data_IF_351274112055
#
_entry.id   IF_351274112055
#
_cell.length_a   1.000
_cell.length_b   1.000
_cell.length_c   1.000
_cell.angle_alpha   90.00
_cell.angle_beta   90.00
_cell.angle_gamma   90.00
#
_symmetry.space_group_name_H-M   'P 1'
#
loop_
_entity.id
_entity.type
_entity.pdbx_description
1 polymer ?
#
# COMPACT_ATOMS: atom_id res chain seq x y z
N UNK A 1 25.02 7.13 -22.29
CA UNK A 1 25.30 7.57 -23.75
C UNK A 1 23.93 7.56 -24.48
N UNK A 2 23.31 5.85 -24.32
CA UNK A 2 22.59 5.72 -25.46
C UNK A 2 20.73 6.30 -24.96
N UNK A 3 20.70 6.95 -23.57
CA UNK A 3 19.41 7.90 -23.02
C UNK A 3 19.56 9.14 -23.20
N UNK A 4 20.66 9.43 -23.32
CA UNK A 4 20.52 11.65 -23.48
C UNK A 4 19.41 12.15 -24.58
N UNK A 5 19.02 11.42 -25.39
CA UNK A 5 18.24 11.65 -26.44
C UNK A 5 16.89 11.48 -25.90
N UNK A 6 16.96 10.60 -25.04
CA UNK A 6 15.40 10.02 -24.30
C UNK A 6 14.76 11.23 -23.18
N UNK A 7 15.74 11.39 -22.44
CA UNK A 7 16.29 12.49 -21.31
C UNK A 7 15.94 13.90 -22.15
N UNK A 8 16.50 13.93 -22.78
CA UNK A 8 15.85 15.42 -23.91
C UNK A 8 14.62 16.02 -23.92
N UNK A 9 14.04 14.39 -24.60
CA UNK A 9 12.82 14.58 -24.91
C UNK A 9 11.81 14.55 -23.41
N UNK A 10 12.10 13.89 -22.52
CA UNK A 10 11.45 13.96 -21.02
C UNK A 10 11.66 15.59 -20.88
N UNK A 11 12.55 15.86 -20.42
CA UNK A 11 12.16 17.54 -20.19
C UNK A 11 11.92 18.44 -21.32
N UNK A 12 11.90 18.76 -22.08
CA UNK A 12 10.82 18.98 -23.20
C UNK A 12 9.31 18.79 -22.89
N UNK A 13 9.16 17.57 -22.55
CA UNK A 13 8.05 17.01 -22.20
C UNK A 13 7.19 18.14 -20.97
N UNK A 14 8.30 17.46 -20.14
CA UNK A 14 7.95 18.15 -18.69
C UNK A 14 7.61 19.35 -18.61
N UNK A 15 8.86 20.78 -19.26
CA UNK A 15 8.70 21.84 -19.63
C UNK A 15 7.12 22.03 -20.35
N UNK A 16 6.22 21.77 -21.25
CA UNK A 16 5.06 21.94 -21.52
C UNK A 16 4.67 21.58 -21.01
N UNK A 17 4.44 20.32 -20.45
CA UNK A 17 2.81 19.94 -19.23
C UNK A 17 2.91 20.71 -18.21
N UNK A 18 4.07 21.37 -17.62
CA UNK A 18 4.58 21.89 -16.01
C UNK A 18 4.86 20.67 -15.43
N UNK A 19 5.11 19.73 -15.61
CA UNK A 19 5.52 18.50 -14.11
C UNK A 19 6.81 18.76 -14.44
N UNK A 20 7.34 17.74 -13.01
CA UNK A 20 8.68 17.89 -12.82
C UNK A 20 9.25 16.72 -13.97
N UNK A 21 10.45 16.52 -14.45
CA UNK A 21 10.65 15.56 -15.37
C UNK A 21 10.80 14.10 -14.67
N UNK A 22 10.91 14.23 -13.33
CA UNK A 22 10.90 12.48 -12.45
C UNK A 22 9.47 12.37 -12.67
N UNK A 23 8.28 13.05 -12.35
CA UNK A 23 6.51 13.05 -12.61
C UNK A 23 6.44 12.99 -14.02
N UNK A 24 7.05 13.50 -14.95
CA UNK A 24 6.95 12.84 -16.27
C UNK A 24 7.33 11.43 -16.56
N UNK A 25 8.45 11.53 -15.92
CA UNK A 25 8.93 10.30 -16.52
C UNK A 25 7.95 8.88 -16.07
N UNK A 26 7.77 8.92 -14.89
CA UNK A 26 6.66 7.88 -14.12
C UNK A 26 5.46 7.65 -14.51
N UNK A 27 4.48 8.84 -15.00
CA UNK A 27 3.41 8.68 -16.22
C UNK A 27 3.82 8.27 -17.47
N UNK A 28 5.00 8.55 -18.07
CA UNK A 28 5.44 7.77 -19.30
C UNK A 28 5.88 6.55 -18.90
N UNK A 29 6.25 6.05 -17.62
CA UNK A 29 6.50 4.73 -17.30
C UNK A 29 4.83 4.03 -17.13
N UNK A 30 4.10 4.71 -16.61
CA UNK A 30 2.55 4.18 -16.58
C UNK A 30 2.02 3.97 -18.06
N UNK A 31 1.91 4.83 -18.75
CA UNK A 31 1.74 4.55 -20.22
C UNK A 31 2.60 3.58 -21.03
N UNK A 32 3.62 3.24 -21.03
CA UNK A 32 4.00 1.78 -21.34
C UNK A 32 3.68 0.64 -20.50
N UNK A 33 3.29 0.57 -19.03
CA UNK A 33 2.67 -0.48 -18.48
C UNK A 33 1.48 -0.52 -19.14
N UNK A 34 0.54 0.17 -19.51
CA UNK A 34 -0.26 0.00 -20.52
C UNK A 34 -0.28 -0.79 -21.85
N UNK A 35 0.76 -0.45 -22.79
CA UNK A 35 1.29 -0.39 -23.76
C UNK A 35 1.68 -2.22 -23.64
N UNK A 36 2.48 -2.81 -22.47
CA UNK A 36 2.84 -3.64 -21.92
C UNK A 36 1.83 -4.81 -21.77
N UNK A 37 0.72 -3.96 -20.63
CA UNK A 37 -0.74 -4.88 -21.05
C UNK A 37 -0.88 -5.57 -21.77
N UNK A 38 -1.26 -4.86 -23.22
CA UNK A 38 -1.69 -5.63 -24.42
C UNK A 38 -0.82 -6.67 -24.65
N UNK A 39 0.75 -6.80 -24.67
CA UNK A 39 1.61 -7.88 -25.05
C UNK A 39 1.11 -9.15 -24.24
N UNK A 40 1.16 -9.13 -22.83
CA UNK A 40 0.61 -10.26 -21.65
C UNK A 40 -1.44 -10.71 -21.97
N UNK A 41 -1.91 -9.85 -23.19
CA UNK A 41 -3.11 -10.11 -23.58
C UNK A 41 -3.08 -10.79 -24.60
N UNK A 42 -1.80 -10.42 -25.75
CA UNK A 42 -1.96 -10.63 -27.11
C UNK A 42 -1.00 -12.44 -27.33
N UNK A 43 -0.42 -12.30 -26.50
CA UNK A 43 0.21 -13.67 -25.70
C UNK A 43 1.30 -13.93 -26.95
N UNK A 44 1.75 -13.12 -27.99
CA UNK A 44 2.54 -13.79 -29.26
C UNK A 44 3.91 -14.18 -29.03
N UNK A 45 4.09 -14.19 -27.54
CA UNK A 45 5.62 -14.99 -27.25
C UNK A 45 5.85 -15.09 -25.80
N UNK A 46 6.86 -15.79 -25.48
CA UNK A 46 7.21 -16.18 -23.97
C UNK A 46 7.19 -15.08 -22.98
N UNK A 47 5.82 -15.45 -22.59
CA UNK A 47 5.47 -14.29 -21.44
C UNK A 47 6.47 -14.18 -20.12
N UNK A 48 7.26 -15.06 -19.38
CA UNK A 48 8.06 -14.71 -18.74
C UNK A 48 9.50 -13.49 -19.49
N UNK A 49 10.04 -14.39 -20.48
CA UNK A 49 10.95 -13.30 -21.25
C UNK A 49 10.60 -11.63 -21.79
N UNK A 50 9.30 -12.05 -21.83
CA UNK A 50 8.79 -10.59 -22.25
C UNK A 50 8.01 -9.63 -21.07
N UNK A 51 8.04 -10.06 -19.69
CA UNK A 51 7.77 -9.40 -18.68
C UNK A 51 9.22 -8.80 -18.13
N UNK A 52 10.30 -9.82 -18.58
CA UNK A 52 11.32 -9.71 -18.19
C UNK A 52 11.88 -8.53 -18.39
N UNK A 53 12.06 -8.29 -19.76
CA UNK A 53 12.68 -7.55 -21.13
C UNK A 53 12.20 -6.09 -20.76
N UNK A 54 10.61 -6.40 -21.09
CA UNK A 54 9.87 -4.60 -20.87
C UNK A 54 10.04 -4.20 -19.31
N UNK A 55 10.26 -5.21 -17.94
CA UNK A 55 10.41 -4.41 -17.17
C UNK A 55 11.70 -3.86 -16.73
N UNK A 56 12.58 -4.86 -16.91
CA UNK A 56 13.81 -4.20 -16.71
C UNK A 56 13.99 -2.98 -18.02
N UNK A 57 13.49 -2.83 -19.17
CA UNK A 57 13.15 -1.55 -19.61
C UNK A 57 12.88 -0.65 -19.28
N UNK A 58 11.46 -0.66 -18.56
CA UNK A 58 10.91 0.39 -17.41
C UNK A 58 11.76 0.68 -16.19
N UNK A 59 12.40 -0.26 -15.65
CA UNK A 59 13.67 -0.19 -14.42
C UNK A 59 14.24 0.68 -14.57
N UNK A 60 15.02 0.43 -15.67
CA UNK A 60 15.59 1.14 -16.42
C UNK A 60 15.67 2.31 -16.28
N UNK A 61 14.67 2.45 -17.48
CA UNK A 61 14.08 4.03 -17.89
C UNK A 61 13.30 4.86 -16.58
N UNK A 62 13.32 4.39 -15.36
CA UNK A 62 12.70 5.38 -14.32
C UNK A 62 14.28 5.05 -13.30
N UNK A 63 14.89 3.73 -13.07
CA UNK A 63 16.28 4.26 -11.74
C UNK A 63 17.46 4.37 -12.36
N UNK A 64 17.72 4.56 -13.47
CA UNK A 64 18.92 4.53 -14.37
C UNK A 64 20.01 3.50 -13.44
N UNK A 65 21.05 3.59 -13.15
CA UNK A 65 22.32 2.38 -13.00
C UNK A 65 22.18 1.98 -11.50
N UNK A 66 20.84 2.83 -10.68
CA UNK A 66 20.47 2.29 -9.66
C UNK A 66 19.69 1.33 -9.60
N UNK A 67 19.27 0.56 -10.75
CA UNK A 67 18.52 -1.00 -10.98
C UNK A 67 19.71 -2.20 -10.33
N UNK A 68 20.96 -1.58 -10.00
CA UNK A 68 21.66 -2.70 -9.30
C UNK A 68 21.81 -3.06 -8.16
N UNK A 69 21.24 -2.38 -7.24
CA UNK A 69 20.13 -2.48 -5.64
C UNK A 69 19.30 -3.30 -5.56
N UNK A 70 18.35 -3.08 -6.49
CA UNK A 70 17.21 -4.06 -6.91
C UNK A 70 17.64 -5.68 -6.96
N UNK A 71 18.33 -5.97 -8.09
CA UNK A 71 19.08 -7.08 -8.65
C UNK A 71 20.02 -7.52 -7.39
N UNK A 72 20.94 -6.55 -6.18
CA UNK A 72 21.18 -7.57 -4.80
C UNK A 72 20.32 -7.73 -4.18
N UNK A 73 19.11 -7.11 -3.94
CA UNK A 73 17.86 -7.15 -3.09
C UNK A 73 17.70 -9.21 -3.83
N UNK A 74 17.49 -9.16 -5.12
CA UNK A 74 16.45 -10.13 -6.11
C UNK A 74 17.89 -11.52 -5.45
N UNK A 75 19.04 -10.94 -5.56
CA UNK A 75 20.31 -12.31 -5.63
C UNK A 75 20.10 -12.62 -4.38
N UNK A 76 20.61 -12.17 -3.06
CA UNK A 76 20.40 -12.34 -2.04
C UNK A 76 19.42 -13.17 -1.60
N UNK A 77 18.21 -12.81 -1.28
CA UNK A 77 16.76 -13.29 -1.83
C UNK A 77 16.92 -15.02 -2.43
N UNK A 78 17.58 -14.69 -3.30
CA UNK A 78 17.17 -16.60 -3.93
C UNK A 78 18.59 -16.86 -3.69
N UNK A 79 19.44 -16.74 -3.40
CA UNK A 79 20.49 -17.54 -2.78
C UNK A 79 19.95 -18.03 -1.32
N UNK A 80 19.56 -16.95 -0.22
CA UNK A 80 19.11 -17.33 0.79
C UNK A 80 17.79 -18.43 0.69
N UNK A 81 17.27 -18.51 0.07
CA UNK A 81 15.97 -19.93 -0.30
C UNK A 81 16.50 -20.85 -0.55
N UNK A 82 17.79 -20.73 -1.12
CA UNK A 82 18.48 -22.26 -1.42
C UNK A 82 19.13 -22.67 -0.12
N UNK A 83 19.62 -21.88 0.67
CA UNK A 83 21.06 -22.13 1.83
C UNK A 83 19.93 -22.61 2.92
N UNK A 84 18.99 -21.63 3.09
CA UNK A 84 18.14 -21.91 4.40
C UNK A 84 17.26 -23.20 4.39
N UNK A 85 16.78 -23.93 5.13
CA UNK A 85 15.83 -25.26 5.19
C UNK A 85 14.65 -24.30 5.29
N UNK A 86 13.67 -25.06 4.30
CA UNK A 86 12.45 -24.76 4.39
C UNK A 86 11.59 -24.24 5.15
N UNK A 87 11.69 -25.05 6.73
CA UNK A 87 10.56 -25.15 7.99
C UNK A 87 11.39 -23.18 8.06
N UNK A 88 12.77 -22.81 8.37
CA UNK A 88 13.05 -22.00 8.78
C UNK A 88 13.00 -20.63 7.89
N UNK A 89 12.53 -20.48 6.82
CA UNK A 89 12.50 -19.51 5.42
C UNK A 89 11.42 -18.69 5.92
N UNK A 90 10.35 -18.93 6.45
CA UNK A 90 9.23 -17.49 6.67
C UNK A 90 10.06 -16.18 7.28
N UNK A 91 10.31 -16.12 8.78
CA UNK A 91 10.78 -14.79 9.92
C UNK A 91 12.71 -14.80 8.77
N UNK A 92 12.60 -15.82 7.81
CA UNK A 92 14.46 -15.28 8.06
C UNK A 92 14.15 -14.45 6.92
N UNK A 93 13.96 -15.12 5.89
CA UNK A 93 13.04 -14.27 4.37
C UNK A 93 12.62 -12.97 4.37
N UNK A 94 11.70 -12.97 5.66
CA UNK A 94 11.40 -11.80 6.02
C UNK A 94 11.79 -10.78 6.33
N UNK A 95 12.43 -11.10 7.86
CA UNK A 95 13.51 -10.06 8.24
C UNK A 95 14.77 -9.64 7.08
N UNK A 96 14.82 -10.24 6.58
CA UNK A 96 16.10 -10.53 5.47
C UNK A 96 15.90 -9.01 4.41
N UNK A 97 14.65 -9.63 4.09
CA UNK A 97 13.99 -8.66 2.59
C UNK A 97 13.72 -7.06 3.36
N UNK A 98 13.11 -7.22 4.74
CA UNK A 98 13.00 -5.99 5.55
C UNK A 98 13.93 -5.31 5.52
N UNK A 99 14.93 -6.04 6.36
CA UNK A 99 16.30 -5.55 6.82
C UNK A 99 16.97 -4.60 5.13
N UNK A 100 17.53 -5.45 4.20
CA UNK A 100 18.03 -4.63 2.92
C UNK A 100 17.21 -3.19 2.79
N UNK A 101 15.72 -3.68 2.69
CA UNK A 101 14.82 -2.32 2.20
C UNK A 101 15.08 -1.00 3.58
N UNK A 102 15.26 -1.40 4.77
CA UNK A 102 15.48 -0.29 5.61
C UNK A 102 17.14 -0.21 5.32
N UNK A 103 18.08 -0.29 5.09
CA UNK A 103 19.24 0.23 5.06
C UNK A 103 19.41 0.90 3.82
N UNK A 104 18.51 0.19 2.26
CA UNK A 104 18.52 1.01 1.52
C UNK A 104 18.08 2.44 1.78
N UNK A 105 17.10 2.09 2.21
CA UNK A 105 16.20 3.40 2.26
C UNK A 105 16.48 4.37 3.43
N UNK A 106 18.01 4.02 4.82
CA UNK A 106 18.35 4.53 5.44
C UNK A 106 19.52 5.68 4.72
N UNK A 107 20.13 4.42 3.19
CA UNK A 107 21.24 5.06 3.13
C UNK A 107 20.67 6.76 2.07
N UNK A 108 19.36 6.40 1.37
CA UNK A 108 18.49 7.38 0.62
C UNK A 108 17.96 8.71 1.74
N UNK A 109 17.56 8.55 2.75
CA UNK A 109 17.18 9.43 3.37
C UNK A 109 19.00 10.11 4.19
N UNK A 110 19.57 9.43 4.02
CA UNK A 110 21.04 10.30 4.96
C UNK A 110 21.60 11.21 3.69
N UNK A 111 21.35 10.71 2.26
CA UNK A 111 21.78 11.57 1.23
C UNK A 111 21.10 12.22 0.59
N UNK A 112 19.75 12.42 0.67
CA UNK A 112 18.31 13.25 0.71
C UNK A 112 17.60 13.90 1.61
N UNK A 113 18.62 13.97 2.69
CA UNK A 113 17.91 13.97 3.93
C UNK A 113 16.69 15.33 3.82
N UNK A 114 15.46 14.96 4.14
CA UNK A 114 14.06 15.80 3.62
C UNK A 114 13.99 15.81 2.27
N UNK A 115 14.38 15.73 1.23
CA UNK A 115 13.76 15.87 0.22
C UNK A 115 12.96 14.42 -0.45
N UNK A 116 12.43 15.21 -1.46
CA UNK A 116 11.19 14.29 -2.09
C UNK A 116 11.69 13.41 -3.59
N UNK A 117 12.61 12.50 -3.22
CA UNK A 117 13.06 12.28 -4.42
C UNK A 117 12.69 10.56 -4.87
N UNK A 118 12.31 10.47 -6.10
CA UNK A 118 11.72 9.32 -6.81
C UNK A 118 13.18 8.36 -7.24
N UNK A 119 13.32 7.61 -6.55
CA UNK A 119 14.37 6.65 -6.68
C UNK A 119 14.27 4.85 -6.86
N UNK A 120 14.86 4.11 -6.93
CA UNK A 120 14.92 2.79 -6.95
C UNK A 120 14.13 2.08 -5.34
N UNK A 121 14.18 2.93 -4.39
CA UNK A 121 13.75 2.41 -2.89
C UNK A 121 12.24 1.96 -3.04
N UNK A 122 11.64 3.25 -3.99
CA UNK A 122 10.00 2.61 -4.04
C UNK A 122 9.74 1.47 -4.88
N UNK A 123 10.49 0.96 -5.67
CA UNK A 123 11.09 -0.56 -5.99
C UNK A 123 11.02 -1.37 -5.05
N UNK A 124 11.83 -1.48 -4.10
CA UNK A 124 12.59 -2.37 -3.56
C UNK A 124 11.50 -2.44 -2.52
N UNK A 125 11.06 -1.00 -1.85
CA UNK A 125 9.33 -1.40 -0.63
C UNK A 125 8.52 -2.54 -0.94
N UNK A 126 7.85 -2.37 -2.33
CA UNK A 126 7.34 -3.42 -2.79
C UNK A 126 8.03 -4.49 -3.19
N UNK A 127 9.36 -4.94 -3.70
CA UNK A 127 9.96 -5.68 -3.68
C UNK A 127 10.07 -6.79 -2.14
N UNK A 128 10.26 -5.71 -1.15
CA UNK A 128 10.34 -6.26 0.23
C UNK A 128 9.18 -7.27 0.51
N UNK A 129 7.67 -6.59 0.40
CA UNK A 129 6.63 -7.45 0.66
C UNK A 129 6.34 -8.65 -0.50
N UNK A 130 6.94 -8.34 -2.01
CA UNK A 130 6.65 -9.77 -2.79
C UNK A 130 7.66 -10.93 -2.37
N UNK A 131 9.47 -10.50 -1.53
CA UNK A 131 10.03 -11.37 -1.66
C UNK A 131 10.48 -12.05 -0.26
N UNK A 132 9.51 -11.38 0.69
CA UNK A 132 9.09 -11.68 2.45
C UNK A 132 8.48 -12.72 2.15
N UNK A 133 7.05 -12.93 1.08
CA UNK A 133 6.25 -14.08 1.41
C UNK A 133 6.74 -15.00 0.73
N UNK A 134 7.26 -15.52 -0.13
CA UNK A 134 8.02 -16.14 -0.94
C UNK A 134 8.53 -17.40 0.58
N UNK A 135 8.75 -17.03 1.28
CA UNK A 135 9.74 -17.59 2.41
C UNK A 135 8.35 -18.75 3.38
N UNK A 136 7.14 -17.92 3.59
CA UNK A 136 5.87 -18.43 4.02
C UNK A 136 5.37 -19.34 3.11
N UNK A 137 5.56 -19.03 2.06
CA UNK A 137 4.52 -19.68 0.65
C UNK A 137 4.99 -20.86 0.31
N UNK A 138 6.64 -20.78 -0.03
CA UNK A 138 7.25 -21.79 0.27
C UNK A 138 7.49 -23.47 1.29
N UNK A 139 7.29 -22.38 2.43
CA UNK A 139 7.56 -23.41 3.36
C UNK A 139 5.77 -24.02 3.41
N UNK A 140 4.93 -23.14 3.65
CA UNK A 140 3.34 -23.96 3.33
C UNK A 140 2.74 -24.52 1.81
N UNK A 141 4.26 -24.97 0.86
CA UNK A 141 3.57 -26.39 0.06
C UNK A 141 4.54 -27.62 0.62
N UNK A 142 4.85 -27.35 2.00
CA UNK A 142 5.04 -28.83 2.26
C UNK A 142 4.41 -29.65 3.15
N UNK A 143 3.89 -31.13 2.69
CA UNK A 143 2.69 -32.15 3.16
C UNK A 143 2.80 -32.02 4.47
N UNK A 144 3.80 -31.54 5.10
CA UNK A 144 3.50 -31.91 6.27
C UNK A 144 2.68 -30.56 7.41
N UNK A 145 2.56 -29.47 6.58
CA UNK A 145 1.61 -28.68 6.66
C UNK A 145 -0.01 -28.33 5.96
N UNK A 146 -0.28 -29.31 5.40
CA UNK A 146 -1.57 -29.22 4.45
C UNK A 146 -2.42 -29.19 5.57
N UNK A 147 -3.00 -30.00 6.67
CA UNK A 147 -3.87 -30.12 7.68
C UNK A 147 -3.95 -28.85 8.22
N UNK A 148 -3.04 -27.79 8.19
CA UNK A 148 -2.75 -26.36 9.39
C UNK A 148 -2.88 -25.19 8.47
N UNK A 149 -2.89 -25.20 7.02
CA UNK A 149 -3.10 -24.03 6.50
C UNK A 149 -4.65 -23.93 6.36
N UNK A 150 -4.91 -22.16 6.15
CA UNK A 150 -5.97 -21.18 5.87
C UNK A 150 -6.11 -21.48 4.10
N UNK A 151 -7.42 -21.15 3.91
CA UNK A 151 -7.47 -20.79 2.44
C UNK A 151 -6.79 -20.20 1.74
N UNK A 152 -6.05 -19.01 2.26
CA UNK A 152 -5.30 -17.72 2.16
C UNK A 152 -4.06 -18.64 2.16
N UNK A 153 -2.85 -19.13 2.40
CA UNK A 153 -1.91 -19.86 3.05
C UNK A 153 -1.65 -21.18 1.42
N UNK A 154 -3.02 -21.69 1.63
CA UNK A 154 -3.32 -22.93 0.85
C UNK A 154 -3.29 -22.51 -0.85
N UNK A 155 -4.06 -21.08 -1.17
CA UNK A 155 -3.85 -20.65 -2.31
C UNK A 155 -2.82 -20.57 -2.99
N UNK A 156 -1.95 -19.63 -1.43
CA UNK A 156 -0.15 -19.11 -2.31
C UNK A 156 0.66 -20.12 -1.64
N UNK A 157 0.43 -21.36 -1.76
CA UNK A 157 1.66 -22.01 -1.43
C UNK A 157 2.19 -22.41 -2.65
N UNK A 158 3.90 -22.48 -1.97
CA UNK A 158 4.86 -23.00 -3.30
C UNK A 158 5.37 -24.10 -3.05
N UNK A 159 5.60 -25.14 -3.80
CA UNK A 159 6.01 -26.43 -3.78
C UNK A 159 7.04 -26.33 -4.33
N UNK A 160 8.35 -25.87 -4.69
CA UNK A 160 9.44 -25.88 -5.10
C UNK A 160 9.70 -24.43 -5.21
N UNK A 161 11.12 -23.96 -5.26
CA UNK A 161 11.51 -22.80 -5.30
C UNK A 161 11.66 -22.89 -6.65
N UNK A 162 10.97 -20.66 -6.94
CA UNK A 162 10.76 -20.35 -7.93
C UNK A 162 11.82 -20.43 -9.22
N UNK A 163 11.93 -21.25 -10.25
CA UNK A 163 13.06 -20.76 -11.59
C UNK A 163 13.66 -19.37 -11.39
N UNK A 164 14.58 -19.52 -11.85
CA UNK A 164 15.31 -18.33 -11.95
C UNK A 164 14.73 -17.67 -12.87
N UNK A 165 14.05 -17.85 -14.24
CA UNK A 165 13.52 -17.13 -14.84
C UNK A 165 11.89 -17.14 -14.68
N UNK A 166 11.15 -17.42 -13.16
CA UNK A 166 10.05 -17.46 -12.93
C UNK A 166 9.84 -16.27 -11.82
N UNK A 167 11.04 -16.56 -11.16
CA UNK A 167 11.87 -15.18 -9.97
C UNK A 167 11.64 -13.60 -10.65
N UNK A 168 12.62 -13.89 -11.51
CA UNK A 168 12.95 -12.65 -12.72
C UNK A 168 11.41 -11.58 -13.05
N UNK A 169 10.90 -12.84 -13.62
CA UNK A 169 9.42 -12.52 -14.39
C UNK A 169 8.58 -11.87 -13.30
N UNK A 170 8.62 -12.42 -12.83
CA UNK A 170 7.28 -11.88 -11.49
C UNK A 170 7.85 -10.56 -10.72
N UNK A 171 9.21 -10.42 -10.73
CA UNK A 171 10.06 -9.28 -10.04
C UNK A 171 9.71 -8.16 -10.65
N UNK A 172 9.73 -8.36 -12.34
CA UNK A 172 9.61 -7.61 -13.38
C UNK A 172 8.47 -7.45 -13.90
N UNK A 173 7.59 -7.82 -13.46
CA UNK A 173 5.95 -7.18 -14.20
C UNK A 173 5.91 -6.07 -14.52
N UNK A 174 5.96 -5.41 -15.86
CA UNK A 174 6.03 -4.17 -16.24
C UNK A 174 4.79 -3.00 -15.65
N UNK A 175 3.94 -3.88 -15.86
CA UNK A 175 2.42 -3.32 -15.69
C UNK A 175 2.03 -1.92 -14.71
N UNK A 176 3.47 -2.60 -13.16
CA UNK A 176 3.47 -2.67 -11.60
C UNK A 176 4.38 -2.24 -10.88
N UNK A 177 5.46 -2.58 -12.04
CA UNK A 177 7.03 -2.68 -11.67
C UNK A 177 7.85 -1.11 -11.11
N UNK A 178 7.02 0.01 -11.56
CA UNK A 178 7.30 1.30 -10.78
C UNK A 178 6.74 1.47 -9.25
N UNK A 179 5.39 1.55 -9.14
CA UNK A 179 4.94 2.10 -8.22
C UNK A 179 3.72 1.37 -8.26
N UNK A 180 3.33 -0.07 -7.97
CA UNK A 180 2.30 -0.94 -7.79
C UNK A 180 2.07 -1.77 -6.42
N UNK A 181 0.59 -2.35 -6.77
CA UNK A 181 0.17 -2.92 -5.87
C UNK A 181 1.06 -4.34 -5.67
N UNK A 182 1.41 -4.62 -4.23
CA UNK A 182 1.91 -6.13 -3.72
C UNK A 182 1.06 -7.21 -5.00
N UNK A 183 1.35 -8.46 -4.92
CA UNK A 183 0.63 -9.46 -5.69
C UNK A 183 1.24 -10.60 -4.97
N UNK A 184 0.41 -12.24 -5.02
CA UNK A 184 1.17 -12.77 -4.73
C UNK A 184 1.72 -13.80 -6.08
N UNK A 185 2.82 -14.27 -5.92
CA UNK A 185 3.73 -15.17 -6.48
C UNK A 185 2.90 -16.57 -7.33
N UNK A 186 2.34 -16.89 -6.80
CA UNK A 186 1.43 -18.04 -6.85
C UNK A 186 0.11 -17.63 -8.15
N UNK A 187 -0.50 -16.44 -7.82
CA UNK A 187 -1.72 -15.85 -8.82
C UNK A 187 -0.68 -15.42 -10.03
N UNK A 188 0.76 -14.69 -9.64
CA UNK A 188 1.49 -14.35 -11.34
C UNK A 188 1.50 -15.91 -12.06
N UNK A 189 1.86 -16.79 -11.34
CA UNK A 189 2.74 -17.69 -12.62
C UNK A 189 1.22 -18.93 -12.71
N UNK A 190 0.00 -18.52 -12.15
CA UNK A 190 -1.82 -18.81 -12.60
C UNK A 190 -1.86 -17.75 -14.08
N UNK A 191 -1.36 -16.73 -13.63
CA UNK A 191 -1.57 -15.97 -14.99
C UNK A 191 -0.77 -15.86 -15.94
N UNK A 192 0.76 -16.21 -15.84
CA UNK A 192 1.41 -16.75 -17.14
C UNK A 192 1.17 -18.25 -17.85
N UNK A 193 0.84 -19.07 -17.10
CA UNK A 193 0.09 -20.22 -17.57
C UNK A 193 -1.20 -20.35 -17.47
N UNK A 194 -2.17 -19.40 -18.21
CA UNK A 194 -3.54 -19.35 -17.54
C UNK A 194 -4.05 -20.23 -17.09
N UNK A 195 -3.95 -20.26 -16.12
CA UNK A 195 -4.09 -21.63 -14.88
C UNK A 195 -5.78 -20.92 -14.32
N UNK A 196 -6.47 -21.92 -13.98
CA UNK A 196 -7.83 -21.46 -12.95
C UNK A 196 -8.45 -20.12 -13.53
N UNK A 197 -8.87 -19.45 -13.03
CA UNK A 197 -9.72 -18.31 -13.35
C UNK A 197 -9.06 -17.45 -14.41
N UNK A 198 -7.54 -17.40 -14.46
CA UNK A 198 -7.18 -16.62 -15.57
C UNK A 198 -7.15 -17.22 -16.94
N UNK A 199 -7.75 -18.92 -17.15
CA UNK A 199 -7.72 -19.19 -18.22
C UNK A 199 -9.28 -18.80 -19.30
N UNK A 200 -9.97 -18.29 -18.53
CA UNK A 200 -11.04 -17.67 -18.97
C UNK A 200 -11.10 -15.84 -19.08
N UNK A 201 -10.49 -15.41 -18.87
CA UNK A 201 -10.47 -13.72 -18.49
C UNK A 201 -10.58 -13.28 -20.07
N UNK A 202 -11.50 -12.36 -19.90
CA UNK A 202 -12.29 -11.58 -21.02
C UNK A 202 -11.15 -10.53 -21.20
N UNK A 203 -11.03 -10.05 -22.21
CA UNK A 203 -10.74 -8.30 -22.77
C UNK A 203 -11.61 -7.23 -22.30
N UNK A 204 -11.29 -6.83 -20.78
CA UNK A 204 -11.78 -5.45 -20.13
C UNK A 204 -11.25 -4.29 -20.28
N UNK A 205 -11.18 -3.89 -21.66
CA UNK A 205 -10.34 -2.82 -22.09
C UNK A 205 -11.03 -1.62 -22.00
N UNK A 206 -12.91 -1.41 -21.88
CA UNK A 206 -13.78 -0.17 -21.10
C UNK A 206 -13.29 -0.06 -19.70
N UNK A 207 -13.40 -1.12 -18.99
CA UNK A 207 -13.08 -0.83 -17.63
C UNK A 207 -11.31 -0.62 -17.40
N UNK A 208 -10.59 -0.81 -17.95
CA UNK A 208 -9.52 -0.75 -18.13
C UNK A 208 -9.15 1.10 -18.61
N UNK A 209 -9.90 1.31 -19.53
CA UNK A 209 -9.70 3.04 -19.96
C UNK A 209 -10.53 3.98 -18.79
N UNK A 210 -11.54 3.24 -18.27
CA UNK A 210 -11.87 4.14 -16.85
C UNK A 210 -11.30 4.28 -15.79
N UNK A 211 -10.23 3.38 -15.41
CA UNK A 211 -9.42 3.31 -14.23
C UNK A 211 -8.11 4.19 -14.86
N UNK A 212 -7.93 4.17 -16.56
CA UNK A 212 -6.94 5.37 -17.13
C UNK A 212 -7.14 6.49 -16.78
N UNK A 213 -8.70 6.87 -17.15
CA UNK A 213 -9.21 8.37 -16.82
C UNK A 213 -9.35 9.12 -16.03
N UNK A 214 -9.56 7.57 -14.91
CA UNK A 214 -9.92 8.18 -13.13
C UNK A 214 -8.45 8.17 -13.07
N UNK A 215 -7.34 8.00 -13.32
CA UNK A 215 -6.28 8.34 -12.92
C UNK A 215 -5.80 9.71 -13.17
N UNK A 216 -6.14 10.87 -14.37
CA UNK A 216 -5.80 11.55 -15.09
C UNK A 216 -6.94 12.74 -14.45
N UNK A 217 -7.98 12.29 -13.66
CA UNK A 217 -9.28 13.03 -13.16
C UNK A 217 -7.80 13.19 -11.68
N UNK A 218 -7.70 12.10 -10.89
CA UNK A 218 -7.08 12.83 -9.79
C UNK A 218 -6.13 13.27 -9.87
N UNK A 219 -5.05 13.29 -11.06
CA UNK A 219 -3.43 14.27 -11.36
C UNK A 219 -4.23 15.41 -11.50
N UNK A 220 -4.93 15.77 -12.30
CA UNK A 220 -5.44 17.42 -12.31
C UNK A 220 -5.85 17.55 -11.39
N UNK A 221 -7.09 17.10 -10.61
CA UNK A 221 -7.21 17.76 -9.24
C UNK A 221 -5.83 17.98 -7.80
N UNK A 222 -5.07 17.55 -8.25
CA UNK A 222 -3.59 17.40 -7.31
C UNK A 222 -2.98 18.22 -7.91
N UNK A 223 -2.71 18.41 -8.98
CA UNK A 223 -1.86 19.78 -9.35
C UNK A 223 -3.00 21.21 -9.30
N UNK A 224 -3.76 21.07 -9.45
CA UNK A 224 -4.71 22.17 -8.75
C UNK A 224 -4.60 22.40 -7.79
N UNK A 225 -4.89 21.57 -6.39
CA UNK A 225 -4.51 21.28 -4.78
C UNK A 225 -3.06 21.72 -4.96
N UNK A 226 -2.18 21.25 -5.91
CA UNK A 226 -0.97 21.68 -5.12
C UNK A 226 -0.62 23.42 -5.54
N UNK A 227 -1.30 24.23 -6.34
CA UNK A 227 -1.24 25.27 -6.83
C UNK A 227 -2.21 26.22 -5.17
N UNK A 228 -2.24 25.69 -4.39
CA UNK A 228 -3.44 26.33 -3.61
C UNK A 228 -2.56 26.10 -2.23
N UNK A 229 -1.88 24.57 -1.66
CA UNK A 229 -1.59 24.24 -0.51
C UNK A 229 -0.03 23.83 -0.71
N UNK A 230 0.51 24.06 -0.08
CA UNK A 230 2.04 23.48 -0.11
C UNK A 230 2.65 22.82 1.54
N UNK A 231 3.60 22.27 1.63
CA UNK A 231 4.14 21.48 2.84
C UNK A 231 4.28 22.91 4.02
N UNK A 232 5.25 23.40 3.43
CA UNK A 232 6.12 24.61 4.03
C UNK A 232 5.22 25.70 4.57
N UNK A 233 3.93 25.72 4.05
CA UNK A 233 3.37 26.61 5.07
C UNK A 233 2.70 26.32 6.30
N UNK A 234 2.77 24.63 6.52
CA UNK A 234 2.69 24.30 8.04
C UNK A 234 3.25 23.98 8.76
N UNK A 235 4.89 24.65 8.57
CA UNK A 235 5.80 25.06 9.36
C UNK A 235 6.15 26.28 9.38
N UNK A 236 5.53 26.99 9.33
CA UNK A 236 6.07 28.93 8.96
C UNK A 236 5.00 29.55 10.38
N UNK A 237 5.22 30.54 10.74
CA UNK A 237 4.52 31.08 12.10
C UNK A 237 3.53 32.13 11.30
N UNK A 238 3.19 32.04 10.41
CA UNK A 238 1.65 32.11 9.93
C UNK A 238 1.04 31.33 10.20
N UNK A 239 0.97 30.01 9.73
CA UNK A 239 0.02 28.49 9.95
C UNK A 239 -0.28 28.46 11.28
N UNK A 240 0.86 28.77 12.38
CA UNK A 240 0.31 28.67 13.75
C UNK A 240 0.07 29.51 14.41
N UNK A 241 -0.41 31.16 13.60
CA UNK A 241 -1.33 31.89 13.98
C UNK A 241 -2.70 31.66 13.72
N UNK A 242 -3.04 31.04 12.86
CA UNK A 242 -4.64 30.54 12.66
C UNK A 242 -4.95 29.85 13.68
N UNK A 243 -6.19 29.79 13.40
CA UNK A 243 -7.19 29.35 14.39
C UNK A 243 -7.53 27.51 14.05
N UNK A 244 -7.55 26.54 15.12
CA UNK A 244 -7.60 25.32 15.23
C UNK A 244 -8.25 24.64 13.98
N UNK A 245 -9.40 25.03 13.48
CA UNK A 245 -10.42 25.32 12.52
C UNK A 245 -9.85 24.98 11.08
N UNK A 246 -9.56 26.44 10.94
CA UNK A 246 -8.37 26.49 9.60
C UNK A 246 -7.15 25.95 9.35
N UNK A 247 -6.25 25.50 10.32
CA UNK A 247 -5.17 24.41 10.42
C UNK A 247 -5.77 23.38 9.94
N UNK A 248 -6.93 22.85 10.68
CA UNK A 248 -7.60 21.29 10.06
C UNK A 248 -7.92 20.97 8.82
N UNK A 249 -8.67 22.64 8.24
CA UNK A 249 -8.90 22.11 6.73
C UNK A 249 -7.81 22.23 5.85
N UNK A 250 -6.75 23.42 6.12
CA UNK A 250 -5.26 23.65 5.17
C UNK A 250 -4.63 21.85 5.10
N UNK A 251 -4.84 20.93 6.85
CA UNK A 251 -4.22 19.93 6.57
C UNK A 251 -5.19 19.28 5.34
N UNK A 252 -6.16 19.39 5.67
CA UNK A 252 -7.06 18.04 4.87
C UNK A 252 -7.06 18.54 3.78
N UNK A 253 -7.12 19.99 3.10
CA UNK A 253 -6.76 19.83 1.46
C UNK A 253 -5.42 19.12 1.03
N UNK A 254 -4.02 19.71 2.24
CA UNK A 254 -3.17 19.30 1.32
C UNK A 254 -3.04 17.66 1.17
N UNK A 255 -3.64 17.15 2.49
CA UNK A 255 -3.19 15.94 2.54
C UNK A 255 -3.83 15.08 0.89
N UNK A 256 -5.09 15.95 0.62
CA UNK A 256 -6.24 15.84 -0.18
C UNK A 256 -5.23 15.78 -1.51
N UNK A 257 -4.49 16.57 -2.02
CA UNK A 257 -3.24 17.20 -2.39
C UNK A 257 -2.63 15.87 -2.95
N UNK A 258 -1.87 15.57 -1.96
CA UNK A 258 -0.69 13.89 -2.18
C UNK A 258 -1.81 13.06 -2.12
N UNK A 259 -2.61 12.53 -1.14
CA UNK A 259 -3.57 11.29 -0.94
C UNK A 259 -3.86 10.86 -3.01
N UNK A 260 -4.44 12.27 -3.74
CA UNK A 260 -4.60 12.20 -4.90
C UNK A 260 -3.73 11.45 -6.22
N UNK A 261 -2.37 12.44 -5.94
CA UNK A 261 -1.42 12.02 -6.52
C UNK A 261 -1.41 10.54 -6.53
N UNK A 262 -1.32 10.09 -4.93
CA UNK A 262 -1.15 8.31 -5.09
C UNK A 262 -2.72 7.35 -5.50
N UNK A 263 -3.29 8.40 -5.62
CA UNK A 263 -4.89 7.85 -6.16
C UNK A 263 -4.76 7.85 -7.65
N UNK A 264 -3.92 8.91 -8.14
CA UNK A 264 -3.51 8.66 -9.75
C UNK A 264 -2.92 7.48 -10.27
N UNK A 265 -1.73 6.88 -9.38
CA UNK A 265 -0.79 6.02 -9.75
C UNK A 265 -1.40 4.92 -9.90
N UNK A 266 -2.57 4.41 -8.27
CA UNK A 266 -3.23 3.28 -8.38
C UNK A 266 -4.26 3.18 -9.15
N UNK A 267 -4.94 4.19 -9.74
CA UNK A 267 -5.56 3.79 -10.91
C UNK A 267 -5.17 3.50 -12.14
N UNK A 268 -4.15 4.05 -12.45
CA UNK A 268 -2.96 3.95 -13.50
C UNK A 268 -2.57 2.19 -13.75
N UNK A 269 -2.02 1.92 -12.03
CA UNK A 269 -1.69 0.46 -11.94
C UNK A 269 -2.56 -0.36 -12.09
N UNK A 270 -4.31 -0.17 -11.33
CA UNK A 270 -5.42 -0.75 -11.50
C UNK A 270 -5.50 -1.16 -13.41
N UNK A 271 -5.94 -0.45 -13.65
CA UNK A 271 -6.25 -0.10 -15.16
C UNK A 271 -5.49 -0.99 -16.03
N UNK A 272 -3.54 -0.86 -15.67
CA UNK A 272 -3.05 -1.55 -16.49
C UNK A 272 -3.15 -3.05 -16.18
N UNK A 273 -3.62 -3.39 -15.13
CA UNK A 273 -3.56 -5.43 -14.73
C UNK A 273 -5.29 -5.40 -15.30
N UNK A 274 -5.89 -4.53 -15.20
CA UNK A 274 -7.28 -5.00 -15.66
C UNK A 274 -7.00 -5.47 -17.30
N UNK A 275 -5.90 -4.34 -18.10
CA UNK A 275 -5.95 -4.68 -19.41
C UNK A 275 -5.22 -6.26 -19.63
N UNK A 276 -4.16 -6.28 -18.84
CA UNK A 276 -3.63 -7.26 -18.77
C UNK A 276 -4.20 -8.46 -18.88
N UNK A 277 -5.18 -8.37 -17.87
CA UNK A 277 -6.62 -9.69 -17.80
C UNK A 277 -5.57 -10.29 -15.97
N UNK A 278 -4.44 -9.27 -15.44
CA UNK A 278 -3.32 -9.92 -13.91
C UNK A 278 -4.59 -9.62 -13.07
N UNK A 279 -5.58 -8.73 -12.95
CA UNK A 279 -6.49 -8.62 -11.69
C UNK A 279 -7.95 -9.36 -12.21
N UNK A 280 -8.01 -10.52 -12.72
CA UNK A 280 -9.31 -11.07 -13.27
C UNK A 280 -9.51 -11.88 -12.27
N UNK A 281 -10.20 -12.17 -11.67
CA UNK A 281 -11.02 -12.59 -10.20
C UNK A 281 -12.10 -14.02 -10.43
N UNK A 282 -12.33 -13.93 -11.50
CA UNK A 282 -13.28 -14.95 -12.02
C UNK A 282 -15.00 -14.38 -11.75
N UNK A 283 -15.74 -15.36 -12.10
CA UNK A 283 -17.41 -14.58 -11.99
C UNK A 283 -18.41 -14.62 -10.80
N UNK A 284 -18.44 -13.71 -10.35
CA UNK A 284 -19.40 -14.05 -8.71
C UNK A 284 -20.47 -15.12 -9.21
N UNK A 285 -21.35 -14.91 -7.87
CA UNK A 285 -22.31 -15.86 -8.22
C UNK A 285 -23.48 -15.31 -8.82
N UNK A 286 -23.45 -14.16 -9.35
CA UNK A 286 -24.81 -14.12 -10.82
C UNK A 286 -24.02 -14.20 -12.02
N UNK A 287 -22.69 -14.36 -12.49
CA UNK A 287 -21.88 -14.54 -13.49
C UNK A 287 -20.89 -13.96 -14.05
N UNK A 288 -21.44 -12.84 -13.45
CA UNK A 288 -20.42 -11.27 -13.85
C UNK A 288 -19.05 -11.60 -13.69
N UNK A 289 -18.21 -11.16 -14.67
CA UNK A 289 -17.00 -11.21 -14.32
C UNK A 289 -16.24 -10.04 -13.18
N UNK A 290 -15.58 -10.53 -12.38
CA UNK A 290 -14.47 -9.37 -11.47
C UNK A 290 -13.38 -9.06 -11.36
N UNK A 291 -12.71 -7.89 -11.37
CA UNK A 291 -11.52 -7.79 -11.87
C UNK A 291 -10.79 -7.13 -10.04
N UNK A 292 -11.33 -8.36 -9.46
CA UNK A 292 -10.87 -8.29 -7.38
C UNK A 292 -9.70 -8.88 -6.93
N UNK A 293 -9.01 -9.16 -7.89
CA UNK A 293 -7.73 -9.93 -7.80
C UNK A 293 -6.47 -9.58 -6.71
N UNK A 294 -6.15 -8.21 -8.39
CA UNK A 294 -5.37 -7.63 -7.36
C UNK A 294 -5.46 -5.94 -7.76
N UNK A 295 -6.30 -5.37 -6.60
CA UNK A 295 -6.53 -3.86 -6.61
C UNK A 295 -5.99 -3.17 -5.68
N UNK A 296 -5.35 -1.69 -5.93
CA UNK A 296 -4.43 -0.94 -5.11
C UNK A 296 -5.17 -0.30 -4.02
N UNK A 297 -6.46 0.04 -4.67
CA UNK A 297 -7.58 0.81 -3.75
C UNK A 297 -8.99 0.89 -4.16
N UNK A 298 -9.67 0.95 -3.27
CA UNK A 298 -11.28 0.96 -3.08
C UNK A 298 -11.32 2.53 -3.35
N UNK A 299 -11.26 3.40 -3.65
CA UNK A 299 -11.38 4.81 -3.96
C UNK A 299 -12.79 4.96 -3.01
N UNK A 300 -13.99 4.69 -3.57
CA UNK A 300 -15.22 5.19 -2.58
C UNK A 300 -14.88 4.88 -0.92
N UNK A 301 -14.77 3.83 -0.69
CA UNK A 301 -14.84 3.45 0.92
C UNK A 301 -13.75 4.52 1.52
N UNK A 302 -12.16 4.26 0.79
CA UNK A 302 -11.20 5.79 1.36
C UNK A 302 -11.81 6.73 0.93
N UNK A 303 -12.88 7.37 0.13
CA UNK A 303 -13.53 8.94 0.24
C UNK A 303 -15.01 8.98 1.11
N UNK A 304 -15.40 8.06 1.22
CA UNK A 304 -16.40 8.22 1.68
C UNK A 304 -16.72 7.66 2.93
N UNK A 305 -15.91 6.99 3.30
CA UNK A 305 -15.69 5.99 4.73
C UNK A 305 -15.99 6.56 5.46
N UNK A 306 -16.71 6.10 6.53
CA UNK A 306 -17.29 7.11 7.71
C UNK A 306 -16.14 6.64 9.10
N UNK A 307 -15.53 5.64 9.38
CA UNK A 307 -14.65 4.82 10.17
C UNK A 307 -13.06 4.75 9.79
N UNK A 308 -12.29 4.53 10.68
CA UNK A 308 -10.47 4.51 10.73
C UNK A 308 -10.52 3.17 10.11
N UNK A 309 -11.49 2.31 10.43
CA UNK A 309 -11.15 0.60 10.16
C UNK A 309 -11.28 0.31 8.58
N UNK A 310 -12.47 1.14 8.30
CA UNK A 310 -13.11 0.92 6.57
C UNK A 310 -11.78 1.19 6.13
N UNK A 311 -11.58 2.72 6.18
CA UNK A 311 -10.87 3.61 5.38
C UNK A 311 -9.19 2.68 5.48
N UNK A 312 -8.92 1.98 6.16
CA UNK A 312 -7.26 1.57 6.61
C UNK A 312 -7.84 0.26 5.49
N UNK A 313 -8.69 -0.48 5.49
CA UNK A 313 -8.65 -1.62 5.11
C UNK A 313 -8.83 -1.17 3.07
N UNK A 314 -9.46 -0.05 2.82
CA UNK A 314 -9.55 0.62 1.28
C UNK A 314 -8.58 0.86 0.76
N UNK A 315 -7.39 1.84 2.10
CA UNK A 315 -6.51 2.68 1.24
C UNK A 315 -5.12 1.40 1.09
N UNK A 316 -4.61 2.02 0.06
CA UNK A 316 -3.45 0.20 -0.06
C UNK A 316 -3.73 -0.64 0.21
N UNK A 317 -4.69 -1.13 -0.55
CA UNK A 317 -5.55 -3.01 -0.14
C UNK A 317 -4.16 -3.74 0.06
N UNK A 318 -3.03 -4.04 -1.22
CA UNK A 318 -2.78 -5.03 -1.24
C UNK A 318 -1.26 -5.10 -0.05
N UNK A 319 -1.29 -4.31 0.61
CA UNK A 319 -0.16 -4.00 1.47
C UNK A 319 -0.70 -4.31 2.81
N UNK A 320 -2.20 -3.34 2.71
CA UNK A 320 -3.11 -4.01 4.11
C UNK A 320 -2.94 -5.68 4.04
N UNK A 321 -3.30 -5.96 2.87
CA UNK A 321 -3.50 -7.27 2.96
C UNK A 321 -1.88 -8.41 3.45
N UNK A 322 -0.87 -7.99 2.63
CA UNK A 322 0.30 -8.63 3.37
C UNK A 322 0.97 -8.56 4.58
N UNK A 323 0.40 -7.01 5.37
CA UNK A 323 0.51 -7.04 6.79
C UNK A 323 -0.85 -8.14 7.44
N UNK A 324 -1.88 -8.32 7.03
CA UNK A 324 -2.56 -9.02 7.42
C UNK A 324 -2.55 -10.51 7.52
N UNK A 325 -1.84 -11.00 6.36
CA UNK A 325 -1.69 -12.50 6.18
C UNK A 325 -0.58 -13.03 6.87
N UNK A 326 0.67 -12.09 6.62
CA UNK A 326 1.97 -12.48 6.70
C UNK A 326 2.51 -11.88 8.40
N UNK A 327 1.97 -10.80 8.87
CA UNK A 327 2.38 -10.13 10.02
C UNK A 327 1.12 -10.61 11.24
N UNK A 328 -0.33 -9.82 11.16
CA UNK A 328 -1.03 -10.10 11.71
C UNK A 328 -1.35 -11.32 12.04
N UNK A 329 -1.92 -12.10 11.29
CA UNK A 329 -2.28 -13.50 11.08
C UNK A 329 -1.58 -14.70 11.80
N UNK A 330 0.17 -13.92 12.14
CA UNK A 330 0.96 -14.99 12.39
C UNK A 330 1.55 -14.30 14.23
N UNK A 331 1.22 -13.09 13.91
CA UNK A 331 1.41 -12.90 15.52
C UNK A 331 0.11 -13.02 16.05
N UNK A 332 -0.93 -13.56 15.64
CA UNK A 332 -2.32 -13.42 16.53
C UNK A 332 -1.94 -15.11 17.21
N UNK A 333 -2.47 -14.21 18.70
CA UNK A 333 -2.44 -15.78 19.39
C UNK A 333 -3.85 -15.90 19.68
N UNK A 334 -4.65 -16.59 19.30
CA UNK A 334 -5.74 -17.53 18.96
C UNK A 334 -6.50 -17.84 20.80
N UNK A 335 -5.35 -17.93 21.32
CA UNK A 335 -5.83 -17.74 22.65
C UNK A 335 -6.00 -16.62 23.19
N UNK A 336 -5.68 -16.19 23.03
CA UNK A 336 -5.63 -14.22 23.73
C UNK A 336 -6.90 -13.66 23.43
N UNK A 337 -7.50 -13.23 24.53
CA UNK A 337 -8.60 -12.13 24.98
C UNK A 337 -8.45 -10.83 23.96
N UNK A 338 -7.70 -11.07 23.44
CA UNK A 338 -6.95 -9.03 22.85
C UNK A 338 -5.87 -9.18 22.14
N UNK A 339 -5.86 -9.46 20.76
CA UNK A 339 -5.07 -8.63 19.52
C UNK A 339 -4.19 -7.70 19.34
N UNK A 340 -3.67 -7.24 20.37
CA UNK A 340 -3.07 -5.76 20.53
C UNK A 340 -1.78 -5.71 20.26
N UNK A 341 -1.33 -7.26 20.48
CA UNK A 341 0.43 -7.76 20.07
C UNK A 341 0.26 -7.70 18.54
N UNK A 342 -0.55 -8.20 17.88
CA UNK A 342 -0.43 -8.36 16.80
C UNK A 342 -0.96 -7.03 15.58
N UNK A 343 -1.78 -6.05 16.52
CA UNK A 343 -2.27 -4.89 15.98
C UNK A 343 -0.85 -3.79 15.53
N UNK A 344 -0.24 -4.25 16.75
CA UNK A 344 1.33 -3.45 17.64
C UNK A 344 1.91 -3.35 16.12
N UNK A 345 2.51 -4.92 15.94
CA UNK A 345 3.12 -5.55 15.22
C UNK A 345 3.02 -5.56 13.69
N UNK A 346 1.42 -5.09 13.32
CA UNK A 346 1.39 -4.37 11.52
C UNK A 346 1.83 -2.72 11.75
N UNK A 347 1.12 -2.00 12.60
CA UNK A 347 1.76 -1.14 12.79
C UNK A 347 3.33 -0.56 12.97
N UNK A 348 3.75 -1.17 13.68
CA UNK A 348 5.21 -1.20 13.67
C UNK A 348 6.38 -1.63 12.20
N UNK A 349 5.67 -2.72 11.77
CA UNK A 349 6.56 -3.59 10.48
C UNK A 349 6.24 -2.39 9.49
N UNK A 350 4.90 -1.87 9.73
CA UNK A 350 4.70 -1.16 8.53
C UNK A 350 5.40 0.60 8.39
N UNK A 351 5.74 1.26 9.86
CA UNK A 351 6.72 2.20 10.07
C UNK A 351 8.09 1.78 9.96
N UNK A 352 8.69 0.51 9.72
CA UNK A 352 10.41 0.27 8.90
C UNK A 352 10.07 -0.18 7.74
N UNK A 353 8.81 -0.43 7.49
CA UNK A 353 8.62 -0.72 5.88
C UNK A 353 8.65 0.82 4.97
N UNK A 354 8.50 1.63 5.63
CA UNK A 354 8.21 3.02 5.41
C UNK A 354 9.99 3.94 5.23
N UNK A 355 10.59 3.12 6.25
CA UNK A 355 11.71 3.92 6.57
C UNK A 355 12.12 4.82 7.41
N UNK A 356 13.31 5.37 7.70
CA UNK A 356 13.79 5.70 9.22
C UNK A 356 13.42 7.09 9.84
N UNK A 357 12.26 7.69 9.23
CA UNK A 357 12.05 9.13 9.71
C UNK A 357 11.04 9.15 10.78
N UNK A 358 11.68 10.01 12.00
CA UNK A 358 10.79 9.73 13.06
C UNK A 358 9.27 9.94 12.59
N UNK A 359 9.20 10.96 11.99
CA UNK A 359 7.05 11.02 11.57
C UNK A 359 6.62 9.96 11.04
N UNK A 360 7.47 8.62 10.67
CA UNK A 360 6.81 7.70 10.17
C UNK A 360 6.21 6.90 11.65
N UNK A 361 7.49 5.81 12.61
CA UNK A 361 7.09 6.13 13.90
C UNK A 361 6.18 6.30 14.64
N UNK A 362 5.82 7.90 14.92
CA UNK A 362 4.68 8.49 15.38
C UNK A 362 3.32 8.30 14.70
N UNK A 363 3.56 8.75 13.43
CA UNK A 363 2.80 8.18 12.85
C UNK A 363 1.49 6.87 12.48
N UNK A 364 2.84 5.69 12.78
CA UNK A 364 2.03 4.59 12.80
C UNK A 364 1.59 3.99 14.07
N UNK A 365 2.23 4.73 15.05
CA UNK A 365 1.94 4.39 16.53
C UNK A 365 0.27 5.08 16.89
N UNK A 366 0.10 6.20 16.45
CA UNK A 366 -1.20 7.26 16.40
C UNK A 366 -1.80 6.50 15.56
N UNK A 367 -1.45 5.60 14.39
CA UNK A 367 -2.76 4.79 13.52
C UNK A 367 -3.24 4.23 14.32
N UNK A 368 -2.15 3.01 15.05
CA UNK A 368 -2.93 2.07 16.07
C UNK A 368 -3.34 2.39 16.92
N UNK A 369 -3.25 3.56 17.80
CA UNK A 369 -3.95 4.17 18.65
C UNK A 369 -5.31 4.52 18.20
N UNK A 370 -5.46 5.29 16.88
CA UNK A 370 -6.79 5.56 16.08
C UNK A 370 -7.51 4.54 16.07
N UNK A 371 -6.93 3.59 15.56
CA UNK A 371 -7.54 2.23 15.03
C UNK A 371 -8.06 1.30 16.17
N UNK A 372 -7.67 1.44 17.18
CA UNK A 372 -7.98 0.76 18.62
C UNK A 372 -9.11 1.49 19.31
N UNK A 373 -8.81 2.78 19.44
CA UNK A 373 -9.90 3.64 19.75
C UNK A 373 -11.36 3.29 18.85
N UNK A 374 -10.84 3.62 17.52
CA UNK A 374 -12.28 2.97 16.49
C UNK A 374 -13.03 1.97 16.51
N UNK A 375 -12.76 1.04 16.89
CA UNK A 375 -12.71 -0.54 17.23
C UNK A 375 -13.51 -0.44 18.64
N UNK A 376 -13.59 0.57 19.32
CA UNK A 376 -13.98 0.60 20.50
C UNK A 376 -15.41 1.53 21.18
N UNK A 377 -15.05 2.30 20.58
CA UNK A 377 -16.25 2.97 19.47
C UNK A 377 -17.58 2.63 19.16
N UNK A 378 -16.90 1.39 18.38
CA UNK A 378 -17.84 0.58 17.73
C UNK A 378 -18.21 -0.60 18.67
N UNK A 379 -17.82 -1.13 19.27
CA UNK A 379 -18.28 -2.05 20.45
C UNK A 379 -19.31 -1.52 21.78
N UNK A 380 -18.90 0.16 21.72
CA UNK A 380 -20.10 0.81 22.57
C UNK A 380 -20.72 1.93 21.40
N UNK A 381 -21.08 1.77 20.32
CA UNK A 381 -22.03 2.26 19.72
C UNK A 381 -23.44 2.60 20.01
N UNK A 382 -23.98 1.92 21.08
CA UNK A 382 -25.10 2.01 22.00
C UNK A 382 -25.48 3.39 22.80
N UNK A 383 -23.97 3.62 23.17
CA UNK A 383 -24.16 5.03 23.83
C UNK A 383 -24.36 6.24 22.82
N UNK A 384 -24.50 6.11 21.62
CA UNK A 384 -24.28 6.89 20.50
C UNK A 384 -25.90 6.33 20.03
N UNK A 385 -26.57 5.69 20.69
CA UNK A 385 -27.99 5.12 19.70
C UNK A 385 -29.44 6.39 19.40
N UNK A 386 -28.82 7.36 20.16
CA UNK A 386 -29.53 8.59 19.99
C UNK A 386 -29.71 9.95 18.94
N UNK A 387 -28.26 9.53 18.28
CA UNK A 387 -27.73 10.10 17.26
C UNK A 387 -28.73 9.07 15.85
N UNK A 388 -29.25 9.80 15.00
CA UNK A 388 -29.70 9.18 13.44
C UNK A 388 -28.88 8.50 13.00
N UNK A 389 -28.96 7.65 12.57
CA UNK A 389 -27.38 7.36 11.62
C UNK A 389 -26.95 7.60 10.72
N UNK A 390 -27.48 8.49 9.63
CA UNK A 390 -27.11 9.18 8.92
C UNK A 390 -25.98 10.86 9.35
N UNK A 391 -26.67 11.59 10.42
CA UNK A 391 -25.57 12.12 11.24
C UNK A 391 -24.48 11.29 11.95
N UNK A 392 -24.56 9.98 12.38
CA UNK A 392 -23.57 9.71 13.00
C UNK A 392 -22.33 9.18 11.59
N UNK A 393 -23.21 8.84 10.34
CA UNK A 393 -21.80 8.75 9.36
C UNK A 393 -21.49 10.10 8.72
N UNK A 394 -21.86 10.90 9.04
CA UNK A 394 -21.15 12.48 8.40
C UNK A 394 -20.81 12.69 9.31
N UNK A 395 -20.56 12.42 11.02
CA UNK A 395 -19.55 12.87 12.33
C UNK A 395 -18.46 12.13 12.29
N UNK A 396 -18.68 10.47 12.16
CA UNK A 396 -17.88 9.85 11.86
C UNK A 396 -17.15 9.98 10.74
N UNK A 397 -17.12 10.36 9.62
CA UNK A 397 -16.45 10.56 7.85
C UNK A 397 -16.02 12.16 8.35
N UNK A 398 -16.06 13.18 9.32
CA UNK A 398 -15.72 14.17 9.32
C UNK A 398 -14.44 13.78 10.66
N UNK A 399 -14.79 13.35 11.49
CA UNK A 399 -13.94 13.17 12.99
C UNK A 399 -12.62 12.24 12.31
N UNK A 400 -12.79 11.15 11.19
CA UNK A 400 -12.16 10.15 11.13
C UNK A 400 -11.24 10.87 10.11
N UNK A 401 -11.29 12.35 9.18
CA UNK A 401 -10.78 12.80 7.94
C UNK A 401 -10.07 13.96 9.10
N UNK A 402 -10.53 14.53 9.78
CA UNK A 402 -9.70 15.75 11.25
C UNK A 402 -8.74 14.97 11.45
N UNK A 403 -8.48 13.24 12.19
CA UNK A 403 -7.97 12.68 12.70
C UNK A 403 -6.70 12.16 11.38
N UNK A 404 -6.83 11.77 10.08
CA UNK A 404 -6.15 11.32 9.16
C UNK A 404 -5.48 12.31 8.56
N UNK A 405 -5.70 13.98 8.53
CA UNK A 405 -5.33 14.24 8.11
C UNK A 405 -4.18 15.67 8.31
N UNK A 406 -4.71 15.55 9.83
CA UNK A 406 -3.42 15.99 11.02
C UNK A 406 -2.47 15.19 10.94
N UNK A 407 -2.86 13.94 11.15
CA UNK A 407 -2.07 12.71 11.04
C UNK A 407 -0.94 12.69 10.10
N UNK A 408 -1.47 12.27 8.74
CA UNK A 408 -0.91 11.91 7.64
C UNK A 408 -0.06 13.77 7.32
N UNK A 409 -0.38 15.20 7.85
CA UNK A 409 0.84 15.93 7.51
C UNK A 409 2.03 15.64 8.34
N UNK A 410 1.55 15.14 9.98
CA UNK A 410 3.25 14.97 10.08
C UNK A 410 4.26 13.85 9.59
N UNK A 411 3.19 12.72 8.93
CA UNK A 411 4.04 11.75 8.27
C UNK A 411 4.58 12.43 7.18
N UNK A 412 4.47 13.90 5.88
CA UNK A 412 4.57 14.09 5.18
C UNK A 412 6.01 15.45 5.09
N UNK A 413 6.21 15.41 6.95
CA UNK A 413 7.19 16.23 7.04
C UNK A 413 8.07 15.99 7.30
N UNK A 414 8.89 14.44 7.44
CA UNK A 414 9.70 13.90 7.06
C UNK A 414 10.95 13.91 7.90
N UNK A 415 11.33 15.34 8.40
CA UNK A 415 12.10 16.00 9.25
C UNK A 415 11.76 15.57 10.63
N UNK A 416 12.44 15.66 11.59
CA UNK A 416 11.95 15.36 13.20
C UNK A 416 12.01 17.01 13.50
N UNK A 417 12.09 17.56 13.01
CA UNK A 417 12.42 19.08 12.83
C UNK A 417 11.11 19.85 13.02
N UNK A 418 10.56 19.78 11.23
CA UNK A 418 9.59 20.12 10.89
C UNK A 418 8.11 19.69 11.47
N UNK A 419 8.07 17.99 11.93
CA UNK A 419 7.48 17.13 12.40
C UNK A 419 7.47 18.27 13.80
N UNK A 420 8.16 18.92 14.68
CA UNK A 420 8.01 18.78 16.09
C UNK A 420 7.60 19.99 15.53
N UNK A 421 7.95 21.39 14.66
CA UNK A 421 7.19 22.61 14.93
C UNK A 421 5.82 22.55 13.88
N UNK A 422 5.48 21.42 13.56
CA UNK A 422 4.13 21.17 12.59
C UNK A 422 3.21 21.32 14.09
N UNK A 423 3.90 20.16 14.89
CA UNK A 423 3.27 20.23 16.47
C UNK A 423 3.00 20.79 17.33
N UNK A 424 3.86 21.35 17.24
CA UNK A 424 3.87 22.79 18.02
C UNK A 424 3.27 23.84 17.22
N UNK A 425 2.66 24.25 16.13
CA UNK A 425 1.63 25.49 15.68
C UNK A 425 0.10 24.86 15.22
N UNK A 426 0.50 23.09 15.45
CA UNK A 426 -1.07 22.70 15.79
C UNK A 426 -1.66 22.82 17.30
N UNK A 427 -0.40 22.90 17.91
CA UNK A 427 -0.95 23.00 19.60
C UNK A 427 -0.87 21.30 20.34
N UNK A 428 -0.67 20.43 19.72
CA UNK A 428 -0.34 19.00 19.99
C UNK A 428 -2.19 18.79 20.05
N UNK A 429 -3.13 19.27 19.56
CA UNK A 429 -4.27 19.13 19.90
C UNK A 429 -4.77 17.91 18.94
N UNK A 430 -4.55 17.13 18.02
CA UNK A 430 -4.92 16.31 17.48
C UNK A 430 -4.30 14.77 18.25
N UNK A 431 -3.19 15.08 18.31
CA UNK A 431 -2.68 13.97 19.20
C UNK A 431 -3.22 14.13 21.24
N UNK A 432 -3.59 15.26 21.37
CA UNK A 432 -4.01 15.02 22.82
C UNK A 432 -5.30 14.75 22.57
N UNK A 433 -6.25 15.03 21.88
CA UNK A 433 -7.30 14.18 21.52
C UNK A 433 -7.32 12.84 21.35
N UNK A 434 -6.69 12.22 20.24
CA UNK A 434 -6.76 10.92 20.23
C UNK A 434 -6.38 10.12 20.80
N UNK A 435 -5.25 10.78 22.14
CA UNK A 435 -4.92 10.12 23.28
C UNK A 435 -6.10 9.64 24.19
N UNK A 436 -6.79 11.14 24.65
CA UNK A 436 -7.84 11.42 25.48
C UNK A 436 -9.03 10.31 25.00
N UNK A 437 -9.50 10.09 23.81
CA UNK A 437 -10.70 9.41 23.24
C UNK A 437 -9.92 7.96 23.59
N UNK A 438 -8.69 7.81 23.75
CA UNK A 438 -8.59 6.36 23.76
C UNK A 438 -8.62 6.08 25.18
N UNK A 439 -8.52 6.55 25.72
CA UNK A 439 -8.03 6.43 27.69
C UNK A 439 -9.42 6.56 27.98
N UNK A 440 -10.55 7.31 27.30
CA UNK A 440 -12.03 7.65 27.41
C UNK A 440 -12.69 6.38 27.19
N UNK A 441 -12.69 5.67 26.05
CA UNK A 441 -12.69 4.72 25.35
C UNK A 441 -12.60 3.02 26.42
N UNK A 442 -11.33 3.36 26.55
CA UNK A 442 -10.38 2.12 27.35
C UNK A 442 -11.17 1.69 28.83
N UNK A 443 -11.09 2.72 29.75
CA UNK A 443 -11.94 2.85 30.90
C UNK A 443 -13.52 2.65 30.44
N UNK A 444 -14.10 3.54 29.72
CA UNK A 444 -15.59 2.57 29.42
C UNK A 444 -15.74 1.24 29.04
N UNK A 445 -14.89 0.78 28.41
CA UNK A 445 -14.74 -1.06 27.89
C UNK A 445 -14.19 -1.62 29.32
N UNK A 446 -13.65 -1.26 30.34
CA UNK A 446 -13.47 -1.85 31.52
C UNK A 446 -14.16 -2.67 32.31
N UNK A 447 -15.40 -0.87 32.25
CA UNK A 447 -16.11 -1.00 33.05
C UNK A 447 -17.55 -1.60 32.60
N UNK A 448 -18.11 -1.55 31.29
CA UNK A 448 -19.06 -2.44 30.76
C UNK A 448 -19.13 -3.77 31.08
N UNK A 449 -20.24 -4.07 31.53
CA UNK A 449 -20.59 -5.23 31.20
C UNK A 449 -20.07 -6.29 29.86
N UNK A 450 -19.70 -6.98 29.63
CA UNK A 450 -19.57 -7.43 28.33
C UNK A 450 -21.06 -8.64 28.47
N UNK A 451 -21.70 -8.29 27.21
CA UNK A 451 -23.12 -8.49 27.05
C UNK A 451 -22.47 -10.00 26.13
N UNK A 452 -22.86 -10.75 26.90
CA UNK A 452 -22.91 -12.38 26.22
C UNK A 452 -23.90 -12.15 25.10
N UNK A 453 -23.47 -12.12 23.84
CA UNK A 453 -24.45 -11.53 22.69
C UNK A 453 -23.43 -11.18 21.36
N UNK A 454 -23.04 -12.50 20.22
CA UNK A 454 -23.04 -12.11 18.98
C UNK A 454 -21.57 -12.13 17.98
N UNK A 455 -20.83 -12.62 19.51
CA UNK A 455 -19.38 -13.34 18.84
C UNK A 455 -19.51 -14.39 17.76
N UNK A 456 -20.85 -15.14 17.59
CA UNK A 456 -21.18 -16.55 16.76
C UNK A 456 -21.41 -16.13 15.75
N UNK A 457 -21.79 -15.18 15.04
CA UNK A 457 -22.21 -14.68 13.74
C UNK A 457 -21.12 -14.26 13.02
N UNK A 458 -20.13 -13.12 13.26
CA UNK A 458 -18.88 -12.90 12.39
C UNK A 458 -17.77 -14.46 12.05
N UNK A 459 -17.91 -15.06 13.23
CA UNK A 459 -16.77 -15.92 11.88
C UNK A 459 -17.43 -17.07 11.25
N UNK A 460 -18.86 -17.15 10.38
CA UNK A 460 -18.96 -17.89 9.32
C UNK A 460 -19.02 -16.79 8.21
N UNK A 461 -18.47 -15.82 7.87
CA UNK A 461 -18.13 -14.59 6.96
C UNK A 461 -16.97 -14.32 6.52
N UNK A 462 -15.98 -15.34 7.15
CA UNK A 462 -14.77 -15.12 6.81
C UNK A 462 -13.78 -16.20 6.55
N UNK A 463 -14.49 -17.04 5.73
CA UNK A 463 -14.00 -18.21 4.62
C UNK A 463 -14.66 -17.72 3.17
#
# INVERSE_FOLDING_TARGET
MVIGPLDSCVEILAGNIGLRVVETRLLICYILGYLTAFGFKLRFMNMHLYSIVTGLFIQYFIYREHIVFIYIMLFITKISMHVIEREKQPWIIFGLNLGISSVYLVGESYLNYGEVVVNFTYNTIILCQKLSTLGFCYRDGDPKYDNTLSKHDERCRIEKIPTIVEFLSYSNYPCITMLGPFFEFKDYINFIDQKGAYADSPFHFVKSLLKFSTGFIFLGVSIYLDGVVYLDFMVSKEFGQLNFLTQTVYCFLYMKSYAYKLLAIFSFADGSNILSGFSYGGKDEKGNHKNDRNIACDIVMVEIGSNLRDIYNSWNLQVSLWLRYYVYVKFDDKDSKSNMKATFAVFFVSALWHGPYPSNYLFFLFAFIGLSTSRMIFKQGWIFSFIPYIFKRILGWILSWMFLSNLAALFLMRTGANMLILMGNTRYISLVLVAAFYLVFSVISAVTPKSKGKEGKEKKKVE
#
